data_IF_828147903467
#
_entry.id   IF_828147903467
#
_cell.length_a   1.000
_cell.length_b   1.000
_cell.length_c   1.000
_cell.angle_alpha   90.00
_cell.angle_beta   90.00
_cell.angle_gamma   90.00
#
_symmetry.space_group_name_H-M   'P 1'
#
loop_
_entity.id
_entity.type
_entity.pdbx_description
1 polymer ?
#
# COMPACT_ATOMS: atom_id res chain seq x y z
N UNK A 1 21.81 -5.09 21.35
CA UNK A 1 20.57 -5.55 21.75
C UNK A 1 19.47 -4.75 21.14
N UNK A 2 18.46 -5.55 20.62
CA UNK A 2 17.31 -4.85 19.72
C UNK A 2 16.58 -3.83 20.40
N UNK A 3 16.39 -3.01 20.22
CA UNK A 3 16.00 -2.06 20.43
C UNK A 3 14.11 -1.83 19.68
N UNK A 4 12.68 -1.70 20.82
CA UNK A 4 11.76 -0.96 20.09
C UNK A 4 11.24 0.27 20.69
N UNK A 5 11.81 1.41 19.15
CA UNK A 5 10.90 2.50 19.62
C UNK A 5 9.53 3.29 19.11
N UNK A 6 9.16 3.92 20.40
CA UNK A 6 7.44 4.27 20.17
C UNK A 6 7.77 5.89 20.24
N UNK A 7 6.96 6.45 20.94
CA UNK A 7 6.91 7.58 20.96
C UNK A 7 6.88 8.32 22.77
N UNK A 8 7.13 7.23 23.70
CA UNK A 8 7.43 7.41 24.63
C UNK A 8 9.06 6.75 24.73
N UNK A 9 9.59 6.77 24.06
CA UNK A 9 10.88 6.18 23.87
C UNK A 9 11.76 7.61 24.25
N UNK A 10 12.89 7.59 25.55
CA UNK A 10 13.64 8.90 25.74
C UNK A 10 14.45 9.02 24.40
N UNK A 11 14.13 10.32 23.95
CA UNK A 11 14.91 10.84 22.95
C UNK A 11 16.19 10.54 23.32
N UNK A 12 17.38 10.31 24.63
CA UNK A 12 18.89 10.26 24.75
C UNK A 12 18.95 8.51 24.64
N UNK A 13 17.78 7.60 23.95
CA UNK A 13 17.89 6.17 23.69
C UNK A 13 17.61 6.00 21.93
N UNK A 14 17.08 7.16 21.47
CA UNK A 14 16.93 7.60 20.29
C UNK A 14 18.36 8.25 19.28
N UNK A 15 18.87 8.87 20.22
CA UNK A 15 20.10 9.91 19.73
C UNK A 15 21.08 8.85 19.80
N UNK A 16 21.40 7.60 20.27
CA UNK A 16 22.09 6.77 20.59
C UNK A 16 22.44 5.24 19.59
N UNK A 17 21.12 5.72 18.60
CA UNK A 17 21.20 4.48 17.54
C UNK A 17 22.29 5.22 16.37
N UNK A 18 23.59 4.16 16.21
CA UNK A 18 24.02 4.73 14.87
C UNK A 18 23.75 5.15 14.14
N UNK A 19 22.74 4.58 13.61
CA UNK A 19 21.66 5.14 12.08
C UNK A 19 21.08 6.61 12.28
N UNK A 20 20.74 6.93 13.32
CA UNK A 20 20.28 8.36 14.06
C UNK A 20 21.29 9.28 14.25
N UNK A 21 22.52 9.03 14.56
CA UNK A 21 23.80 9.89 14.85
C UNK A 21 24.59 9.78 13.37
N UNK A 22 24.05 9.13 12.15
CA UNK A 22 24.49 9.75 11.03
C UNK A 22 23.98 10.98 10.63
N UNK A 23 22.26 11.05 10.79
CA UNK A 23 21.63 11.95 10.23
C UNK A 23 21.91 13.21 11.18
N UNK A 24 21.79 13.59 12.42
CA UNK A 24 21.60 14.56 12.98
C UNK A 24 23.16 15.23 13.38
N UNK A 25 23.00 16.80 12.85
CA UNK A 25 24.05 17.55 12.87
C UNK A 25 25.22 17.26 14.37
N UNK A 26 26.36 17.89 14.21
CA UNK A 26 27.38 17.83 15.69
C UNK A 26 26.47 18.66 16.47
N UNK A 27 26.27 17.72 17.70
CA UNK A 27 25.55 18.64 18.90
C UNK A 27 24.09 18.91 18.50
N UNK A 28 23.22 18.22 17.72
CA UNK A 28 22.09 18.91 17.64
C UNK A 28 21.28 17.46 18.28
N UNK A 29 19.95 17.86 18.95
CA UNK A 29 19.52 16.58 19.52
C UNK A 29 17.71 16.64 19.18
N UNK A 30 17.04 15.67 19.61
CA UNK A 30 15.69 16.02 19.23
C UNK A 30 15.33 16.55 20.40
N UNK A 31 13.90 17.38 19.41
CA UNK A 31 12.92 18.36 20.00
C UNK A 31 11.67 17.32 20.49
N UNK A 32 11.10 16.83 19.33
CA UNK A 32 10.03 16.07 19.63
C UNK A 32 10.18 14.66 18.90
N UNK A 33 9.35 14.04 19.38
CA UNK A 33 8.55 12.66 18.57
C UNK A 33 7.21 12.59 18.73
N UNK A 34 6.71 12.60 17.50
CA UNK A 34 5.37 12.32 16.82
C UNK A 34 4.74 11.29 16.43
N UNK A 35 3.88 10.82 16.45
CA UNK A 35 3.01 9.74 15.61
C UNK A 35 3.14 10.61 14.08
N UNK A 36 3.63 10.30 13.11
CA UNK A 36 3.41 10.09 11.82
C UNK A 36 2.22 9.16 10.73
N UNK A 37 1.09 9.31 11.13
CA UNK A 37 0.14 8.65 10.07
C UNK A 37 -0.50 7.77 10.86
N UNK A 38 -1.50 6.90 10.80
CA UNK A 38 -2.23 6.02 11.29
C UNK A 38 -1.34 4.59 11.88
N UNK A 39 -0.35 4.62 11.41
CA UNK A 39 0.78 3.25 11.44
C UNK A 39 -0.17 1.72 11.12
N UNK A 40 -0.08 1.63 10.32
CA UNK A 40 -0.75 0.70 9.58
C UNK A 40 0.00 -0.65 9.87
N UNK A 41 1.16 -1.01 9.44
CA UNK A 41 2.43 -2.09 9.67
C UNK A 41 3.28 -1.83 10.50
N UNK A 42 3.61 0.03 10.46
CA UNK A 42 4.91 -0.04 11.48
C UNK A 42 4.31 1.11 12.28
N UNK A 43 5.51 1.47 13.14
CA UNK A 43 5.66 2.55 13.88
C UNK A 43 6.41 3.16 13.23
N UNK A 44 5.84 4.33 12.87
CA UNK A 44 6.12 5.94 11.98
C UNK A 44 5.79 6.80 13.01
N UNK A 45 7.22 7.44 12.92
CA UNK A 45 7.76 8.58 14.42
C UNK A 45 8.33 9.53 12.99
N UNK A 46 7.28 10.71 12.98
CA UNK A 46 8.14 12.41 13.24
C UNK A 46 9.13 12.66 13.55
N UNK A 47 10.41 12.49 13.79
CA UNK A 47 11.47 13.11 14.68
C UNK A 47 11.51 14.40 14.14
N UNK A 48 11.43 15.59 15.08
CA UNK A 48 12.02 17.02 14.67
C UNK A 48 13.30 17.63 15.81
N UNK A 49 14.33 18.06 15.66
CA UNK A 49 15.31 18.52 15.76
C UNK A 49 15.10 20.40 15.20
N UNK A 50 16.42 20.91 15.85
CA UNK A 50 16.65 22.66 15.91
C UNK A 50 16.81 22.89 14.54
N UNK A 51 16.96 22.23 13.52
CA UNK A 51 17.34 22.65 11.82
C UNK A 51 16.98 21.34 10.96
N UNK A 52 15.98 20.49 11.49
CA UNK A 52 15.40 19.69 10.68
C UNK A 52 14.46 18.59 11.14
N UNK A 53 14.29 18.05 10.23
CA UNK A 53 12.62 16.49 10.80
C UNK A 53 12.98 15.86 9.87
N UNK A 54 13.04 14.38 10.50
CA UNK A 54 12.72 13.20 9.16
C UNK A 54 11.89 12.40 10.12
N UNK A 55 11.12 11.21 9.28
CA UNK A 55 10.48 10.41 9.55
C UNK A 55 11.07 8.79 10.02
N UNK A 56 11.09 8.31 11.16
CA UNK A 56 11.46 6.82 11.67
C UNK A 56 10.77 5.86 11.83
N UNK A 57 10.95 5.41 10.87
CA UNK A 57 10.10 4.07 10.83
C UNK A 57 10.73 2.59 11.09
N UNK A 58 10.00 1.96 11.96
CA UNK A 58 10.69 0.89 12.84
C UNK A 58 9.20 -0.66 12.66
N UNK A 59 9.92 -2.06 12.28
CA UNK A 59 8.98 -2.88 11.91
C UNK A 59 8.93 -3.37 13.30
N UNK A 60 7.88 -4.17 13.81
CA UNK A 60 6.99 -5.16 14.85
C UNK A 60 6.92 -6.28 14.47
N UNK A 61 6.98 -7.54 14.94
CA UNK A 61 6.76 -9.02 14.75
C UNK A 61 5.28 -8.97 14.64
N UNK A 62 4.27 -7.97 14.61
CA UNK A 62 2.59 -8.06 14.16
C UNK A 62 2.89 -6.76 13.35
N UNK A 63 1.09 -6.46 13.25
CA UNK A 63 0.75 -5.15 12.33
C UNK A 63 0.49 -4.25 13.28
N UNK A 64 1.35 -2.87 13.01
CA UNK A 64 0.86 -2.21 14.70
C UNK A 64 -0.37 -1.40 14.45
N UNK A 65 -1.55 -1.65 13.51
CA UNK A 65 -2.84 -1.44 13.70
C UNK A 65 -3.62 -2.72 14.39
N UNK A 66 -3.27 -3.63 14.54
CA UNK A 66 -3.95 -5.20 14.53
C UNK A 66 -2.76 -6.05 15.21
N UNK A 67 -2.30 -5.42 16.43
CA UNK A 67 -0.69 -6.42 17.05
C UNK A 67 -1.12 -7.85 17.31
N UNK A 68 -2.53 -8.50 17.68
CA UNK A 68 -2.77 -9.76 17.13
C UNK A 68 -2.43 -10.19 15.95
N UNK A 69 -1.72 -9.82 15.19
CA UNK A 69 -1.76 -10.67 13.40
C UNK A 69 -0.42 -10.66 13.42
N UNK A 70 0.77 -11.62 13.42
CA UNK A 70 1.99 -11.69 13.03
C UNK A 70 2.33 -10.89 12.02
N UNK A 71 3.50 -10.22 11.65
CA UNK A 71 4.17 -10.03 10.69
C UNK A 71 5.78 -10.04 10.14
N UNK A 72 6.00 -9.92 8.91
CA UNK A 72 7.23 -10.09 9.10
C UNK A 72 8.60 -8.99 9.58
N UNK A 73 9.59 -8.62 10.31
CA UNK A 73 10.45 -7.79 10.89
C UNK A 73 11.05 -7.64 9.41
N UNK A 74 11.70 -8.14 8.78
CA UNK A 74 12.16 -8.19 7.28
C UNK A 74 11.27 -6.78 6.34
N UNK A 75 10.10 -6.71 6.57
CA UNK A 75 9.21 -6.17 6.02
C UNK A 75 9.64 -5.34 5.60
N UNK A 76 9.97 -3.97 6.59
CA UNK A 76 11.16 -2.45 6.57
C UNK A 76 12.28 -3.17 5.66
N UNK A 77 13.02 -4.22 4.90
CA UNK A 77 14.59 -4.18 4.98
C UNK A 77 13.81 -4.37 3.18
N UNK A 78 12.43 -4.95 2.63
CA UNK A 78 11.90 -4.61 1.44
C UNK A 78 11.73 -3.18 1.45
N UNK A 79 11.42 -2.40 2.13
CA UNK A 79 10.81 -0.73 1.71
C UNK A 79 12.34 -0.71 1.46
N UNK A 80 13.23 -0.87 2.42
CA UNK A 80 14.61 -0.18 1.98
C UNK A 80 14.93 -0.28 0.75
N UNK A 81 14.51 -1.78 0.12
CA UNK A 81 15.00 -2.62 -0.85
C UNK A 81 14.54 -1.65 -1.91
N UNK A 82 13.09 -1.82 -1.94
CA UNK A 82 12.46 -0.84 -3.19
C UNK A 82 13.57 0.80 -3.20
N UNK A 83 13.01 1.44 -2.66
CA UNK A 83 14.39 3.07 -2.34
C UNK A 83 15.67 2.57 -2.90
N UNK A 84 16.14 1.36 -2.53
CA UNK A 84 17.45 1.73 -3.25
C UNK A 84 17.58 1.41 -4.57
N UNK A 85 16.74 0.16 -4.59
CA UNK A 85 16.49 -0.22 -6.52
C UNK A 85 16.53 1.16 -7.07
N UNK A 86 15.07 1.66 -7.02
CA UNK A 86 15.33 2.94 -7.27
C UNK A 86 16.30 4.05 -7.59
N UNK A 87 16.78 4.31 -6.21
CA UNK A 87 17.96 5.57 -6.38
C UNK A 87 19.33 4.95 -7.22
N UNK A 88 19.06 3.86 -7.82
CA UNK A 88 20.42 3.23 -8.66
C UNK A 88 20.11 4.10 -9.99
N UNK A 89 18.69 4.79 -10.74
CA UNK A 89 18.85 5.63 -11.54
C UNK A 89 18.49 7.06 -11.57
N UNK A 90 18.76 7.25 -10.22
CA UNK A 90 19.15 8.87 -10.07
C UNK A 90 17.22 9.36 -8.95
N UNK A 91 17.73 10.34 -7.55
CA UNK A 91 16.74 10.58 -7.17
C UNK A 91 15.15 10.73 -8.05
N UNK A 92 13.99 10.23 -7.44
CA UNK A 92 12.64 10.64 -7.87
C UNK A 92 11.91 11.54 -7.31
N UNK A 93 11.81 12.23 -7.37
CA UNK A 93 10.89 13.67 -6.94
C UNK A 93 9.27 13.45 -5.81
N UNK A 94 8.60 12.06 -6.30
CA UNK A 94 7.66 10.99 -5.69
C UNK A 94 8.24 10.57 -5.01
N UNK A 95 9.29 10.10 -4.56
CA UNK A 95 9.67 9.07 -3.84
C UNK A 95 10.35 10.05 -2.13
N UNK A 96 10.62 9.97 -0.74
CA UNK A 96 11.26 10.30 0.39
C UNK A 96 12.39 9.69 -0.26
N UNK A 97 13.25 10.31 0.50
CA UNK A 97 14.61 9.87 0.11
C UNK A 97 14.95 8.92 1.41
N UNK A 98 15.86 8.23 1.41
CA UNK A 98 16.46 7.47 2.57
C UNK A 98 17.63 8.16 3.11
N UNK A 99 17.54 8.10 4.35
CA UNK A 99 18.22 8.69 5.16
C UNK A 99 19.39 7.93 5.99
N UNK A 100 18.79 6.98 6.02
CA UNK A 100 19.56 5.76 6.45
C UNK A 100 18.65 4.77 6.74
N UNK A 101 19.68 3.50 7.09
CA UNK A 101 18.40 2.09 7.35
C UNK A 101 19.76 1.16 8.46
N UNK A 102 18.86 0.88 9.33
CA UNK A 102 19.60 -0.29 10.24
C UNK A 102 19.11 -1.50 9.90
N UNK A 103 19.43 -2.95 9.45
CA UNK A 103 18.76 -3.84 9.78
C UNK A 103 18.83 -4.58 11.22
N UNK A 104 19.77 -4.43 12.46
CA UNK A 104 19.80 -4.83 13.37
C UNK A 104 18.71 -4.60 13.99
N UNK A 105 17.83 -3.07 13.79
CA UNK A 105 17.08 -2.69 14.75
C UNK A 105 15.84 -2.51 13.83
N UNK A 106 15.77 -2.88 12.71
CA UNK A 106 14.66 -3.20 11.72
C UNK A 106 14.02 -1.21 11.46
N UNK A 107 15.22 -0.80 11.40
CA UNK A 107 14.73 0.97 11.51
C UNK A 107 15.30 1.65 10.42
N UNK A 108 14.40 2.45 9.28
CA UNK A 108 13.90 2.85 8.02
C UNK A 108 13.93 4.40 8.48
N UNK A 109 15.04 5.19 8.04
CA UNK A 109 15.05 6.52 8.10
C UNK A 109 14.35 7.51 7.07
N UNK A 110 13.82 8.24 6.71
CA UNK A 110 13.32 9.13 5.44
C UNK A 110 13.25 10.22 5.45
N UNK A 111 13.36 11.27 4.54
CA UNK A 111 13.42 12.75 4.90
C UNK A 111 12.06 12.92 4.77
N UNK A 112 11.12 13.72 5.59
CA UNK A 112 10.09 14.96 5.82
C UNK A 112 9.63 14.94 5.07
N UNK A 113 8.81 14.65 4.62
CA UNK A 113 7.49 15.26 3.50
C UNK A 113 6.95 16.53 3.84
N UNK A 114 6.85 16.80 5.21
CA UNK A 114 6.18 18.44 5.59
C UNK A 114 4.78 17.55 6.11
N UNK A 115 4.34 18.43 6.23
CA UNK A 115 2.73 18.10 6.57
C UNK A 115 1.81 17.66 5.42
N UNK A 116 1.46 16.50 5.69
CA UNK A 116 1.16 15.96 3.98
C UNK A 116 -0.30 15.12 4.63
N UNK A 117 -1.35 15.04 3.94
CA UNK A 117 -2.39 13.74 3.85
C UNK A 117 -2.70 13.46 2.94
N UNK A 118 -2.80 12.05 3.24
CA UNK A 118 -2.90 11.05 2.43
C UNK A 118 -4.37 11.24 1.22
N UNK A 119 -4.05 10.41 -0.08
CA UNK A 119 -5.06 10.68 -1.11
C UNK A 119 -6.63 9.74 -0.64
N UNK A 120 -6.86 9.61 0.63
CA UNK A 120 -8.33 9.19 1.32
C UNK A 120 -9.59 10.22 0.44
N UNK A 121 -9.42 11.14 0.62
CA UNK A 121 -10.28 12.66 0.07
C UNK A 121 -10.80 11.73 -0.79
N UNK A 122 -10.46 11.41 -2.28
CA UNK A 122 -11.25 10.66 -3.36
C UNK A 122 -12.22 10.48 -3.02
N UNK A 123 -12.42 9.64 -1.89
CA UNK A 123 -13.75 8.90 -1.87
C UNK A 123 -15.12 10.06 -1.38
N UNK A 124 -14.61 11.52 -0.94
CA UNK A 124 -15.29 12.56 -0.96
C UNK A 124 -15.38 13.19 -2.14
N UNK A 125 -14.65 13.54 -3.15
CA UNK A 125 -14.10 14.22 -4.14
C UNK A 125 -13.51 13.35 -5.09
N UNK A 126 -14.21 13.12 -6.00
CA UNK A 126 -14.04 11.95 -7.50
C UNK A 126 -13.16 12.92 -8.12
N UNK A 127 -12.92 14.37 -8.35
CA UNK A 127 -12.46 14.79 -9.11
C UNK A 127 -11.21 14.92 -8.71
N UNK A 128 -10.64 14.67 -7.67
CA UNK A 128 -9.04 14.57 -7.01
C UNK A 128 -8.29 13.37 -8.08
N UNK A 129 -9.08 11.92 -8.14
CA UNK A 129 -8.42 10.96 -8.50
C UNK A 129 -8.35 11.43 -9.81
N UNK A 130 -9.01 12.02 -10.56
CA UNK A 130 -8.91 12.52 -12.27
C UNK A 130 -7.92 13.41 -12.53
N UNK A 131 -7.65 14.18 -11.42
CA UNK A 131 -6.50 15.23 -11.44
C UNK A 131 -4.66 14.33 -11.10
N UNK A 132 -4.98 13.07 -10.13
CA UNK A 132 -3.79 12.26 -9.64
C UNK A 132 -3.33 11.29 -10.82
N UNK A 133 -4.55 10.72 -11.44
CA UNK A 133 -4.26 9.70 -12.16
C UNK A 133 -3.15 9.31 -13.54
N UNK A 134 -2.85 10.92 -13.70
CA UNK A 134 -1.55 10.95 -15.02
C UNK A 134 -0.46 10.59 -14.62
N UNK A 135 -0.36 12.04 -13.00
CA UNK A 135 1.25 11.31 -12.47
C UNK A 135 1.47 9.87 -12.11
N UNK A 136 0.06 9.66 -11.28
CA UNK A 136 0.14 7.91 -11.00
C UNK A 136 0.52 6.98 -11.82
N UNK A 137 0.43 6.86 -12.94
CA UNK A 137 0.27 6.38 -14.00
C UNK A 137 1.68 6.34 -14.28
N UNK A 138 2.27 7.65 -14.07
CA UNK A 138 4.00 7.75 -14.50
C UNK A 138 4.53 7.60 -13.71
N UNK A 139 4.08 7.35 -12.44
CA UNK A 139 5.22 6.49 -11.32
C UNK A 139 4.85 5.73 -11.40
N UNK A 140 4.23 4.78 -11.49
CA UNK A 140 3.60 3.05 -11.44
C UNK A 140 4.67 3.03 -12.94
N UNK A 141 4.90 3.37 -13.60
CA UNK A 141 5.72 2.68 -14.94
C UNK A 141 7.33 2.71 -14.72
N UNK A 142 7.42 4.47 -14.04
CA UNK A 142 8.42 4.80 -13.94
C UNK A 142 9.13 3.43 -12.81
N UNK A 143 8.17 3.06 -11.55
CA UNK A 143 8.67 1.54 -11.03
C UNK A 143 8.49 0.52 -11.58
N UNK A 144 7.98 0.28 -12.64
CA UNK A 144 8.06 -0.95 -13.12
C UNK A 144 9.04 -0.95 -13.97
N UNK A 145 9.54 -0.10 -14.72
CA UNK A 145 10.52 -0.09 -15.69
C UNK A 145 12.03 -0.21 -14.96
N UNK A 146 11.81 0.07 -13.57
CA UNK A 146 13.01 -0.06 -13.06
C UNK A 146 13.77 -1.88 -12.91
N UNK A 147 14.88 -1.72 -12.98
CA UNK A 147 15.55 -3.49 -12.82
C UNK A 147 15.83 -3.47 -11.72
N UNK A 148 14.96 -4.17 -11.21
CA UNK A 148 15.38 -4.77 -9.75
C UNK A 148 16.26 -5.63 -9.39
N UNK A 149 17.58 -5.59 -8.55
CA UNK A 149 18.24 -6.36 -8.29
C UNK A 149 18.08 -7.82 -8.19
N UNK A 150 18.58 -8.77 -9.00
CA UNK A 150 18.24 -10.47 -8.66
C UNK A 150 18.25 -11.16 -7.08
N UNK A 151 18.68 -10.14 -6.16
CA UNK A 151 18.52 -9.85 -4.64
C UNK A 151 17.45 -9.58 -4.50
N UNK A 152 16.76 -8.74 -4.95
CA UNK A 152 15.46 -8.64 -4.29
C UNK A 152 14.95 -8.97 -3.72
N UNK A 153 14.16 -8.76 -2.42
CA UNK A 153 13.49 -9.55 -1.62
C UNK A 153 11.95 -10.47 -2.25
N UNK A 154 12.03 -11.27 -2.03
CA UNK A 154 10.74 -12.15 -2.61
C UNK A 154 9.35 -11.84 -1.48
N UNK A 155 9.45 -11.59 -0.67
CA UNK A 155 8.46 -10.89 0.23
C UNK A 155 7.44 -11.66 0.56
N UNK A 156 8.13 -13.45 0.50
CA UNK A 156 6.55 -14.26 0.82
C UNK A 156 5.73 -14.00 1.70
N UNK A 157 6.79 -14.08 3.19
CA UNK A 157 5.51 -13.83 4.14
C UNK A 157 4.72 -12.96 4.51
N UNK A 158 4.84 -11.39 3.85
CA UNK A 158 4.20 -10.79 3.86
C UNK A 158 3.04 -10.90 2.77
N UNK A 159 3.43 -11.16 1.60
CA UNK A 159 2.71 -12.15 0.61
C UNK A 159 1.52 -12.81 0.79
N UNK A 160 2.12 -13.89 1.42
CA UNK A 160 1.02 -14.78 2.18
C UNK A 160 -0.14 -14.25 3.12
N UNK A 161 0.39 -13.47 3.53
CA UNK A 161 -0.31 -12.61 4.41
C UNK A 161 -1.09 -11.39 3.98
N UNK A 162 -1.07 -11.04 2.96
CA UNK A 162 -1.68 -10.03 2.78
C UNK A 162 -2.73 -10.61 1.16
N UNK A 163 -2.26 -11.62 0.87
CA UNK A 163 -2.86 -13.03 0.01
C UNK A 163 -4.52 -13.39 0.57
N UNK A 164 -4.48 -13.65 2.29
CA UNK A 164 -5.30 -13.86 2.99
C UNK A 164 -6.78 -12.71 2.82
N UNK A 165 -6.03 -11.81 3.19
CA UNK A 165 -7.06 -10.22 3.00
C UNK A 165 -7.66 -10.33 1.58
N UNK A 166 -6.69 -10.29 0.32
CA UNK A 166 -6.88 -9.86 -1.11
C UNK A 166 -7.77 -10.94 -1.47
N UNK A 167 -7.11 -12.14 -1.36
CA UNK A 167 -7.64 -13.17 -2.38
C UNK A 167 -8.73 -14.26 -1.66
N UNK A 168 -8.83 -14.67 -0.53
CA UNK A 168 -9.30 -15.69 0.50
C UNK A 168 -10.56 -14.91 1.39
N UNK A 169 -10.10 -14.33 2.22
CA UNK A 169 -11.27 -14.17 3.61
C UNK A 169 -12.24 -13.58 2.56
N UNK A 170 -12.39 -12.39 2.14
CA UNK A 170 -13.57 -12.30 1.61
C UNK A 170 -14.60 -12.99 0.57
N UNK A 171 -13.96 -13.95 0.24
CA UNK A 171 -14.46 -14.84 -1.19
C UNK A 171 -14.87 -16.26 -0.04
N UNK A 172 -14.66 -16.45 1.28
CA UNK A 172 -15.12 -17.32 1.78
C UNK A 172 -15.88 -17.38 2.87
N UNK A 173 -16.37 -18.71 3.48
CA UNK A 173 -16.97 -18.28 4.90
C UNK A 173 -15.70 -17.76 5.86
N UNK A 174 -16.47 -17.10 6.39
CA UNK A 174 -15.11 -16.29 7.53
C UNK A 174 -16.12 -15.99 8.88
N UNK A 175 -15.87 -15.71 10.08
CA UNK A 175 -16.46 -14.82 11.29
C UNK A 175 -15.89 -13.23 11.00
N UNK A 176 -16.29 -12.51 10.28
CA UNK A 176 -16.71 -11.30 9.42
C UNK A 176 -17.96 -11.32 9.73
N UNK A 177 -18.08 -9.83 11.27
CA UNK A 177 -19.71 -9.41 11.27
C UNK A 177 -20.09 -8.60 10.15
N UNK A 178 -20.34 -8.61 8.85
CA UNK A 178 -20.30 -7.56 7.43
C UNK A 178 -21.24 -6.76 8.16
N UNK A 179 -22.54 -7.55 9.07
CA UNK A 179 -23.44 -6.24 9.31
C UNK A 179 -23.75 -5.69 10.67
N UNK A 180 -22.31 -5.65 10.99
CA UNK A 180 -21.98 -4.74 12.12
C UNK A 180 -21.01 -3.83 10.95
N UNK A 181 -20.60 -3.95 10.33
CA UNK A 181 -19.90 -2.96 9.12
C UNK A 181 -21.58 -2.18 8.64
N UNK A 182 -22.32 -2.67 8.11
CA UNK A 182 -23.77 -2.49 7.35
C UNK A 182 -24.67 -3.23 7.06
N UNK A 183 -25.79 -3.36 7.62
CA UNK A 183 -26.61 -3.87 7.99
C UNK A 183 -27.19 -4.30 5.99
N UNK A 184 -27.22 -5.49 6.21
CA UNK A 184 -27.36 -6.23 4.81
C UNK A 184 -26.34 -6.34 3.95
N UNK A 185 -25.10 -6.35 4.29
CA UNK A 185 -23.82 -6.74 3.54
C UNK A 185 -23.66 -7.66 3.44
N UNK A 186 -23.67 -8.32 4.43
CA UNK A 186 -23.21 -9.97 4.59
C UNK A 186 -24.52 -10.87 3.48
N UNK A 187 -25.52 -10.10 2.74
CA UNK A 187 -26.41 -10.53 1.48
C UNK A 187 -25.33 -10.37 0.88
N UNK A 188 -24.87 -9.01 0.06
CA UNK A 188 -24.38 -8.04 -1.22
C UNK A 188 -23.46 -9.64 -1.36
N UNK A 189 -22.23 -10.40 -0.28
CA UNK A 189 -21.17 -10.64 -0.24
C UNK A 189 -21.43 -12.13 -0.54
N UNK A 190 -22.71 -13.11 -0.93
CA UNK A 190 -22.93 -14.01 -0.77
C UNK A 190 -22.63 -14.39 -2.08
N UNK A 191 -23.00 -13.75 -3.29
CA UNK A 191 -22.37 -14.27 -4.57
C UNK A 191 -20.81 -14.41 -4.81
N UNK A 192 -20.13 -13.62 -4.33
CA UNK A 192 -18.96 -13.81 -3.92
C UNK A 192 -17.97 -15.15 -3.05
N UNK A 193 -18.87 -15.43 -1.95
CA UNK A 193 -18.88 -16.50 -1.61
C UNK A 193 -19.26 -18.28 -1.50
N UNK A 194 -20.26 -17.78 -2.59
CA UNK A 194 -21.19 -19.12 -3.16
C UNK A 194 -20.39 -19.81 -4.49
N UNK A 195 -20.04 -18.22 -5.28
CA UNK A 195 -20.01 -18.99 -6.72
C UNK A 195 -18.75 -19.68 -7.08
N UNK A 196 -18.59 -21.04 -7.54
CA UNK A 196 -17.46 -21.96 -7.65
C UNK A 196 -16.60 -21.01 -8.96
N UNK A 197 -17.58 -20.82 -9.61
CA UNK A 197 -16.80 -20.12 -10.86
C UNK A 197 -15.55 -18.71 -10.67
N UNK A 198 -15.90 -17.84 -10.22
CA UNK A 198 -15.80 -16.83 -9.66
C UNK A 198 -14.43 -17.14 -8.48
N UNK A 199 -14.70 -17.55 -7.60
CA UNK A 199 -13.78 -18.31 -6.60
C UNK A 199 -12.42 -19.08 -7.39
N UNK A 200 -12.90 -20.14 -8.60
CA UNK A 200 -11.67 -20.61 -9.10
C UNK A 200 -10.81 -19.05 -10.02
N UNK A 201 -11.28 -18.40 -10.75
CA UNK A 201 -10.61 -17.20 -10.96
C UNK A 201 -9.88 -16.22 -9.75
N UNK A 202 -10.49 -16.30 -8.64
CA UNK A 202 -9.48 -15.70 -7.96
C UNK A 202 -8.81 -16.35 -7.39
N UNK A 203 -8.74 -17.62 -7.56
CA UNK A 203 -7.87 -18.45 -6.78
C UNK A 203 -6.24 -18.43 -7.47
N UNK A 204 -7.06 -18.35 -8.83
CA UNK A 204 -5.70 -18.84 -10.02
C UNK A 204 -5.09 -16.97 -10.09
N UNK A 205 -5.70 -16.10 -9.56
CA UNK A 205 -4.79 -14.61 -9.65
C UNK A 205 -4.12 -14.99 -8.45
N UNK A 206 -4.80 -15.24 -7.28
CA UNK A 206 -4.26 -15.52 -5.92
C UNK A 206 -2.61 -16.43 -5.79
N UNK A 207 -2.46 -17.31 -7.16
CA UNK A 207 -2.05 -18.30 -7.14
C UNK A 207 -0.51 -17.59 -7.79
N UNK A 208 -1.01 -16.56 -8.91
CA UNK A 208 -0.17 -15.96 -9.50
C UNK A 208 0.47 -15.20 -8.77
N UNK A 209 -0.32 -14.49 -8.49
CA UNK A 209 0.37 -13.41 -6.83
C UNK A 209 1.14 -14.01 -6.04
N UNK A 210 1.19 -15.12 -5.36
CA UNK A 210 2.02 -15.80 -5.10
C UNK A 210 3.48 -16.34 -5.47
N UNK A 211 3.42 -16.33 -6.86
CA UNK A 211 4.20 -17.18 -7.58
C UNK A 211 5.66 -15.38 -7.45
N UNK A 212 6.53 -16.86 -7.44
CA UNK A 212 7.64 -16.05 -7.77
C UNK A 212 8.36 -15.97 -9.65
N UNK A 213 7.39 -16.26 -10.10
CA UNK A 213 8.00 -15.97 -11.73
C UNK A 213 7.70 -14.54 -12.22
N UNK A 214 7.04 -13.53 -11.33
CA UNK A 214 7.07 -12.13 -12.09
C UNK A 214 8.58 -11.22 -12.10
N UNK A 215 8.58 -10.44 -12.91
CA UNK A 215 9.74 -9.89 -13.55
C UNK A 215 9.85 -8.92 -13.31
N UNK A 216 8.74 -7.92 -13.07
CA UNK A 216 8.21 -6.05 -13.09
C UNK A 216 8.68 -5.75 -11.69
N UNK A 217 9.32 -5.19 -11.19
CA UNK A 217 9.17 -4.19 -9.40
C UNK A 217 7.99 -4.03 -9.45
N UNK A 218 6.70 -3.75 -8.92
CA UNK A 218 6.11 -3.77 -8.40
C UNK A 218 5.94 -3.01 -6.93
N UNK A 219 5.02 -1.98 -6.45
CA UNK A 219 4.76 -1.15 -5.32
C UNK A 219 4.28 -2.59 -4.02
N UNK A 220 2.96 -3.22 -4.92
CA UNK A 220 2.63 -3.47 -3.92
C UNK A 220 1.47 -4.13 -3.16
N UNK A 221 1.54 -2.29 -3.24
CA UNK A 221 -0.33 -1.85 -2.53
C UNK A 221 -0.52 -0.70 -2.96
N UNK A 222 -0.63 -0.47 -4.23
CA UNK A 222 -0.52 1.28 -4.91
C UNK A 222 -1.93 1.68 -4.67
N UNK A 223 -2.47 2.08 -3.26
CA UNK A 223 -3.68 2.79 -3.46
C UNK A 223 -3.83 4.03 -2.50
N UNK A 224 -4.80 5.02 -2.72
CA UNK A 224 -4.87 6.29 -2.25
C UNK A 224 -4.08 6.68 -0.57
N UNK A 225 -4.01 5.57 0.07
CA UNK A 225 -3.29 5.69 1.63
C UNK A 225 -1.73 5.62 1.38
N UNK A 226 -1.54 5.08 0.44
CA UNK A 226 -0.24 5.13 0.18
C UNK A 226 0.85 6.52 -0.72
N UNK A 227 -0.32 7.29 -1.02
CA UNK A 227 -0.14 8.53 -1.66
C UNK A 227 -0.49 9.44 -0.83
N UNK A 228 1.00 10.51 -0.91
CA UNK A 228 0.53 11.59 -0.14
C UNK A 228 0.73 13.15 -0.93
N UNK A 229 -0.33 13.98 -0.66
CA UNK A 229 -0.48 15.22 -1.02
C UNK A 229 0.72 16.31 -0.17
N UNK A 230 1.41 16.83 -0.79
CA UNK A 230 1.92 17.54 -0.25
C UNK A 230 2.53 19.14 -1.31
N UNK A 231 1.68 20.49 -0.63
CA UNK A 231 2.00 21.25 -1.52
C UNK A 231 1.86 21.20 -3.41
N UNK A 232 1.07 20.53 -3.53
CA UNK A 232 0.42 19.88 -5.12
C UNK A 232 1.32 19.03 -5.36
N UNK A 233 2.22 18.77 -5.10
CA UNK A 233 2.61 17.47 -5.42
C UNK A 233 2.25 16.35 -5.04
N UNK A 234 2.88 15.18 -5.66
CA UNK A 234 2.06 13.73 -4.79
C UNK A 234 3.43 12.68 -4.81
N UNK A 235 3.67 12.21 -3.43
CA UNK A 235 4.16 11.44 -3.55
C UNK A 235 4.20 9.96 -2.92
N UNK A 236 4.21 8.67 -3.47
CA UNK A 236 4.53 7.29 -3.28
C UNK A 236 5.16 7.04 -2.00
N UNK A 237 4.54 6.07 -0.94
CA UNK A 237 5.36 5.85 0.15
C UNK A 237 4.91 4.53 0.38
N UNK A 238 4.97 3.85 1.50
CA UNK A 238 5.34 2.19 2.14
C UNK A 238 4.64 1.32 1.36
N UNK A 239 6.13 1.01 0.34
CA UNK A 239 5.98 -0.08 -0.53
C UNK A 239 7.10 -1.10 0.05
N UNK A 240 6.59 -1.44 1.01
CA UNK A 240 6.94 -2.73 2.05
C UNK A 240 6.22 -4.09 1.13
N UNK A 241 5.15 -4.10 0.69
CA UNK A 241 4.29 -5.11 0.16
C UNK A 241 5.00 -5.24 -1.79
N UNK A 242 6.42 -4.68 -2.26
CA UNK A 242 6.93 -4.99 -3.08
C UNK A 242 8.15 -6.15 -3.24
N UNK A 243 7.75 -6.51 -4.07
CA UNK A 243 8.50 -7.51 -4.60
C UNK A 243 8.36 -7.73 -6.28
N UNK A 244 9.10 -8.19 -6.53
CA UNK A 244 8.81 -8.52 -8.73
C UNK A 244 7.83 -9.80 -9.11
N UNK A 245 6.78 -8.67 -9.59
CA UNK A 245 5.42 -9.57 -9.96
C UNK A 245 4.78 -9.35 -11.19
N UNK A 246 3.96 -8.64 -11.74
CA UNK A 246 3.37 -8.04 -12.81
C UNK A 246 2.45 -6.71 -12.73
N UNK A 247 2.95 -5.98 -14.04
CA UNK A 247 2.37 -4.66 -13.60
C UNK A 247 0.94 -4.34 -12.97
N UNK A 248 0.18 -5.23 -13.45
CA UNK A 248 -1.17 -5.36 -13.38
C UNK A 248 -1.90 -5.40 -12.56
N UNK A 249 -0.90 -5.73 -11.28
CA UNK A 249 -1.44 -5.79 -9.94
C UNK A 249 -1.79 -4.21 -9.44
N UNK A 250 -0.58 -3.46 -9.53
CA UNK A 250 -0.28 -2.36 -9.23
C UNK A 250 -1.82 -1.01 -10.02
N UNK A 251 -1.62 -1.41 -11.09
CA UNK A 251 -2.66 -1.01 -11.95
C UNK A 251 -4.17 -1.26 -12.15
N UNK A 252 -4.26 -2.83 -11.43
CA UNK A 252 -5.81 -3.30 -11.26
C UNK A 252 -6.46 -2.41 -9.62
N UNK A 253 -5.22 -2.47 -8.63
CA UNK A 253 -5.52 -1.75 -7.29
C UNK A 253 -5.76 -0.19 -7.64
N UNK A 254 -5.08 0.51 -8.29
CA UNK A 254 -5.36 1.96 -8.76
C UNK A 254 -6.66 1.76 -9.57
N UNK A 255 -6.66 1.13 -10.36
CA UNK A 255 -8.21 0.99 -10.98
C UNK A 255 -9.84 0.68 -10.83
N UNK A 256 -9.56 -0.24 -9.50
CA UNK A 256 -10.11 -0.35 -8.28
C UNK A 256 -10.73 0.67 -7.21
N UNK A 257 -9.92 1.71 -7.41
CA UNK A 257 -9.83 2.65 -6.22
C UNK A 257 -10.46 3.79 -6.77
N UNK A 258 -10.09 4.32 -8.18
CA UNK A 258 -10.63 5.33 -9.27
C UNK A 258 -12.47 4.73 -9.53
N UNK A 259 -12.71 3.41 -9.40
CA UNK A 259 -13.82 3.37 -9.52
C UNK A 259 -14.56 3.48 -8.42
N UNK A 260 -14.19 2.93 -7.53
CA UNK A 260 -14.40 3.06 -5.49
C UNK A 260 -15.10 5.00 -5.73
N UNK A 261 -14.04 5.61 -5.53
CA UNK A 261 -14.43 7.10 -5.89
C UNK A 261 -15.29 7.80 -6.71
N UNK A 262 -14.93 7.12 -7.80
CA UNK A 262 -15.98 7.78 -9.12
C UNK A 262 -17.10 7.23 -9.57
N UNK A 263 -17.64 5.94 -9.16
CA UNK A 263 -18.45 5.07 -9.67
C UNK A 263 -18.33 4.88 -11.45
N UNK A 264 -17.09 5.18 -11.79
CA UNK A 264 -17.03 5.28 -13.59
C UNK A 264 -16.16 3.62 -14.00
N UNK A 265 -16.11 2.78 -14.43
CA UNK A 265 -15.30 1.89 -14.94
C UNK A 265 -14.22 2.93 -15.94
N UNK A 266 -14.64 3.62 -16.35
CA UNK A 266 -14.05 4.59 -17.43
C UNK A 266 -12.56 4.39 -17.00
N UNK A 267 -12.43 4.96 -15.25
CA UNK A 267 -11.00 4.93 -15.21
C UNK A 267 -10.13 3.68 -15.56
N UNK A 268 -10.61 2.72 -15.84
CA UNK A 268 -9.72 1.54 -16.02
C UNK A 268 -8.79 1.97 -17.80
N UNK A 269 -9.85 2.91 -18.92
CA UNK A 269 -9.55 3.06 -19.46
C UNK A 269 -8.42 4.70 -19.78
N UNK A 270 -8.42 5.21 -19.23
CA UNK A 270 -8.01 6.53 -18.36
C UNK A 270 -6.67 5.78 -17.98
N UNK A 271 -6.44 4.63 -17.48
CA UNK A 271 -5.36 4.06 -17.02
C UNK A 271 -4.28 3.62 -17.96
N UNK A 272 -4.77 3.22 -18.61
CA UNK A 272 -4.50 2.20 -19.74
C UNK A 272 -3.85 3.07 -20.93
N UNK A 273 -4.59 4.30 -21.21
CA UNK A 273 -4.02 5.27 -21.96
C UNK A 273 -3.14 6.39 -21.14
N UNK A 274 -3.17 6.71 -19.99
CA UNK A 274 -1.83 7.21 -19.67
C UNK A 274 -0.56 6.29 -18.97
N UNK A 275 -0.83 5.17 -18.60
CA UNK A 275 0.37 4.02 -18.28
C UNK A 275 1.16 3.86 -19.97
N UNK A 276 0.38 3.70 -20.86
CA UNK A 276 0.83 3.71 -22.37
C UNK A 276 1.79 2.77 -22.32
N UNK A 277 1.97 1.76 -21.98
CA UNK A 277 2.35 0.39 -22.23
C UNK A 277 1.87 -1.01 -22.68
N UNK A 278 2.38 -2.23 -22.81
CA UNK A 278 1.86 -3.13 -22.85
C UNK A 278 1.49 -3.58 -21.55
N UNK A 279 0.56 -4.40 -21.73
CA UNK A 279 0.01 -5.37 -20.07
C UNK A 279 -1.43 -6.09 -20.42
N UNK A 280 -1.33 -7.11 -19.72
CA UNK A 280 -2.76 -7.94 -19.72
C UNK A 280 -3.63 -7.25 -19.09
N UNK A 281 -4.80 -6.55 -20.07
CA UNK A 281 -6.01 -5.57 -19.90
C UNK A 281 -6.99 -6.30 -19.43
N UNK A 282 -7.15 -7.52 -19.07
CA UNK A 282 -7.89 -8.74 -18.81
C UNK A 282 -7.50 -9.26 -17.09
N UNK A 283 -6.48 -9.34 -16.95
CA UNK A 283 -6.05 -9.39 -15.51
C UNK A 283 -5.80 -8.28 -14.80
N UNK A 284 -5.21 -6.95 -15.61
CA UNK A 284 -5.66 -5.60 -14.84
C UNK A 284 -7.33 -5.73 -14.41
N UNK A 285 -8.01 -5.83 -15.09
CA UNK A 285 -9.18 -5.73 -15.18
C UNK A 285 -9.87 -6.39 -13.77
N UNK A 286 -9.60 -7.77 -13.33
CA UNK A 286 -9.95 -8.71 -12.76
C UNK A 286 -9.04 -8.52 -11.09
N UNK A 287 -8.18 -8.01 -11.31
CA UNK A 287 -7.71 -7.41 -9.97
C UNK A 287 -8.29 -6.37 -9.51
N UNK A 288 -8.57 -5.03 -10.54
CA UNK A 288 -9.48 -4.10 -10.12
C UNK A 288 -10.98 -4.98 -9.42
N UNK A 289 -11.66 -5.83 -9.89
CA UNK A 289 -12.56 -6.09 -9.19
C UNK A 289 -12.68 -7.40 -8.02
N UNK A 290 -11.36 -7.73 -7.67
CA UNK A 290 -11.02 -8.46 -6.70
C UNK A 290 -10.75 -7.16 -5.51
N UNK A 291 -10.04 -5.92 -5.93
CA UNK A 291 -9.94 -5.34 -5.13
C UNK A 291 -10.79 -4.60 -4.47
N UNK A 292 -11.74 -4.19 -5.38
CA UNK A 292 -13.45 -3.75 -5.08
C UNK A 292 -14.03 -4.39 -4.08
N UNK A 293 -13.58 -5.85 -4.71
CA UNK A 293 -14.74 -6.94 -3.44
C UNK A 293 -13.84 -6.89 -2.42
N UNK A 294 -12.74 -6.97 -2.00
CA UNK A 294 -12.15 -7.18 -0.69
C UNK A 294 -12.22 -5.55 0.20
N UNK A 295 -12.35 -4.91 -0.13
CA UNK A 295 -12.74 -3.54 0.15
C UNK A 295 -14.19 -3.01 0.74
N UNK A 296 -14.84 -3.54 -0.44
CA UNK A 296 -16.51 -3.51 0.24
C UNK A 296 -16.77 -4.46 1.44
N UNK A 297 -16.41 -5.33 1.22
CA UNK A 297 -17.36 -7.07 2.02
C UNK A 297 -15.97 -8.07 2.65
N UNK A 298 -15.11 -6.73 2.58
CA UNK A 298 -13.68 -7.75 3.75
C UNK A 298 -13.41 -6.78 5.01
N UNK A 299 -12.38 -7.16 5.78
CA UNK A 299 -11.97 -6.50 7.05
C UNK A 299 -11.51 -5.00 6.37
N UNK A 300 -10.57 -4.65 5.66
CA UNK A 300 -9.88 -3.49 5.71
C UNK A 300 -11.08 -2.76 4.89
N UNK A 301 -11.61 -1.82 5.49
CA UNK A 301 -12.82 -0.78 4.76
C UNK A 301 -11.83 0.33 4.95
N UNK A 302 -12.53 0.63 4.00
CA UNK A 302 -12.12 2.40 3.62
C UNK A 302 -13.41 3.34 4.27
N UNK A 303 -12.69 5.00 4.17
CA UNK A 303 -13.70 6.16 4.25
C UNK A 303 -14.30 6.32 3.06
N UNK A 304 -14.90 5.36 3.09
CA UNK A 304 -15.92 5.53 1.53
C UNK A 304 -17.61 5.30 1.91
N UNK A 305 -17.88 6.27 1.89
CA UNK A 305 -19.69 6.59 2.52
C UNK A 305 -20.66 6.59 1.31
N UNK A 306 -20.87 5.25 1.41
CA UNK A 306 -22.12 4.67 0.63
C UNK A 306 -23.21 4.36 1.25
N UNK A 307 -24.47 4.07 0.57
CA UNK A 307 -25.66 3.42 0.63
C UNK A 307 -25.56 2.27 0.41
N UNK A 308 -26.10 1.03 1.03
CA UNK A 308 -26.15 -0.26 0.30
C UNK A 308 -26.47 -0.30 -1.18
N UNK A 309 -27.27 0.22 -1.38
CA UNK A 309 -28.10 -0.22 -2.87
C UNK A 309 -26.36 0.47 -3.86
N UNK A 310 -25.73 1.41 -3.29
CA UNK A 310 -24.33 2.01 -4.17
C UNK A 310 -23.40 0.61 -4.25
N UNK A 311 -23.40 0.52 -3.09
CA UNK A 311 -22.25 -0.68 -2.74
C UNK A 311 -22.85 -1.48 -3.44
N UNK A 312 -23.91 -2.45 -3.84
CA UNK A 312 -24.55 -3.51 -4.45
C UNK A 312 -23.81 -2.85 -6.10
N UNK A 313 -24.11 -1.77 -6.12
CA UNK A 313 -23.88 -1.27 -7.55
C UNK A 313 -22.08 -1.66 -7.93
N UNK A 314 -21.60 -1.37 -6.87
CA UNK A 314 -20.29 -1.62 -6.98
C UNK A 314 -19.71 -2.92 -7.32
N UNK A 315 -20.02 -3.63 -6.03
CA UNK A 315 -20.02 -5.38 -6.23
C UNK A 315 -20.48 -5.53 -7.71
N UNK A 316 -21.53 -5.50 -8.13
CA UNK A 316 -22.13 -5.87 -9.35
C UNK A 316 -20.84 -5.53 -10.61
N UNK A 317 -20.64 -3.99 -10.63
CA UNK A 317 -19.11 -4.12 -11.46
C UNK A 317 -17.88 -4.81 -11.06
N UNK A 318 -17.77 -4.84 -9.89
CA UNK A 318 -16.58 -5.82 -9.51
C UNK A 318 -16.94 -7.36 -9.86
N UNK A 319 -18.00 -7.76 -9.74
CA UNK A 319 -18.34 -9.09 -10.39
C UNK A 319 -18.17 -9.78 -11.90
N UNK A 320 -18.50 -8.28 -12.39
CA UNK A 320 -18.37 -8.37 -13.73
C UNK A 320 -16.77 -8.25 -14.52
N UNK A 321 -16.10 -7.82 -13.63
CA UNK A 321 -14.43 -7.50 -14.12
C UNK A 321 -14.17 -8.75 -13.37
N UNK A 322 -14.15 -9.48 -12.54
CA UNK A 322 -13.62 -11.42 -12.45
C UNK A 322 -14.32 -11.91 -13.25
N UNK A 323 -15.51 -11.85 -13.86
CA UNK A 323 -15.76 -12.81 -14.85
C UNK A 323 -15.87 -12.34 -16.45
N UNK A 324 -15.43 -11.71 -16.81
CA UNK A 324 -15.06 -11.57 -18.34
C UNK A 324 -13.76 -12.32 -18.36
#
# INVERSE_FOLDING_TARGET
MFTYIDKNTSFATIEKLDVVQKVLSEGENILSAEIAGEGNMNVVLRITTASNSFILKQSRPFVQKYQDINAPLERIHTEYSFYSALSQGGDREYLPKVLGYDPENYILLLSDLGAAADCTSVYKDSSEIKQLVSSLCAYAKDIHQTEAPASFPKNQALKTLNYQHIFALPFIENDFDLNQIQEGLAELAKPFKHNPSLQNTIDQIGKLYLSDTGDTLIHGDYYPGSWLAVNQKTYVIDPEFSFKGFAEFDLGVMGAHFIMASSSIEGLSTILTHYNAQIDEQLMRKIAGIEMSRRLIGLAQLPLERTLQEKKELLDIAYELITA
#
